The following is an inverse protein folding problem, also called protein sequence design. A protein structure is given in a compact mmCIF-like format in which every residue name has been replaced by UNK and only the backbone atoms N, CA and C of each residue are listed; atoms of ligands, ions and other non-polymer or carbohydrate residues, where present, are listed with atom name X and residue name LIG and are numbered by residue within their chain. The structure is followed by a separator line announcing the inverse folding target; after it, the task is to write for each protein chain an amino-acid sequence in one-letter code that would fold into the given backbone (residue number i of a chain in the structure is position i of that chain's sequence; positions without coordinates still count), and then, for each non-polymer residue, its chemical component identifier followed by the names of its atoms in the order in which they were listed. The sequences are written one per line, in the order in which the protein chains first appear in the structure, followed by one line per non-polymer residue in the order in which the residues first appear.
data_IF_018400815192
#
_entry.id   IF_018400815192
#
_cell.length_a   1.000
_cell.length_b   1.000
_cell.length_c   1.000
_cell.angle_alpha   90.00
_cell.angle_beta   90.00
_cell.angle_gamma   90.00
#
_symmetry.space_group_name_H-M   'P 1'
#
loop_
_entity.id
_entity.type
_entity.pdbx_description
1 polymer ?
#
# COMPACT_ATOMS: atom_id res chain seq x y z
N UNK A 1 -15.91 17.70 3.54
CA UNK A 1 -14.46 18.59 2.57
C UNK A 1 -13.58 18.78 3.76
N UNK A 2 -13.59 18.62 4.98
CA UNK A 2 -12.76 18.57 6.02
C UNK A 2 -11.88 17.57 6.42
N UNK A 3 -11.89 16.43 5.95
CA UNK A 3 -10.85 15.39 6.33
C UNK A 3 -9.56 14.67 5.31
N UNK A 4 -9.60 15.77 3.96
CA UNK A 4 -8.15 15.83 3.07
C UNK A 4 -7.30 15.27 3.93
N UNK A 5 -6.40 16.40 4.87
CA UNK A 5 -4.95 15.85 5.34
C UNK A 5 -5.42 14.58 5.80
N UNK A 6 -5.79 13.76 6.27
CA UNK A 6 -5.99 12.54 7.32
C UNK A 6 -5.77 11.41 5.39
N UNK A 7 -6.55 11.20 5.04
CA UNK A 7 -6.42 10.75 4.29
C UNK A 7 -5.06 10.82 2.74
N UNK A 8 -4.69 11.49 3.26
CA UNK A 8 -3.10 11.85 2.25
C UNK A 8 -2.45 11.64 3.23
N UNK A 9 -2.06 11.56 4.43
CA UNK A 9 -0.82 10.89 5.42
C UNK A 9 -1.35 9.41 5.15
N UNK A 10 -2.25 8.98 5.68
CA UNK A 10 -2.89 7.31 5.39
C UNK A 10 -2.09 6.62 4.05
N UNK A 11 -2.38 7.57 3.08
CA UNK A 11 -2.09 7.04 1.57
C UNK A 11 -0.37 7.00 1.50
N UNK A 12 0.02 7.81 1.92
CA UNK A 12 1.51 7.95 1.92
C UNK A 12 2.27 7.12 2.94
N UNK A 13 1.52 6.42 4.12
CA UNK A 13 1.77 5.58 5.10
C UNK A 13 1.66 4.09 4.68
N UNK A 14 0.76 4.22 4.06
CA UNK A 14 -0.07 2.63 3.51
C UNK A 14 0.85 2.16 2.25
N UNK A 15 1.52 3.04 1.61
CA UNK A 15 2.71 3.24 0.40
C UNK A 15 3.86 2.70 0.90
N UNK A 16 4.34 3.53 1.95
CA UNK A 16 6.15 3.30 3.02
C UNK A 16 5.63 2.13 3.36
N UNK A 17 4.74 1.44 4.00
CA UNK A 17 4.67 0.08 4.99
C UNK A 17 4.79 -0.95 4.14
N UNK A 18 3.88 -0.68 3.20
CA UNK A 18 4.25 -2.02 2.02
C UNK A 18 5.40 -1.89 1.49
N UNK A 19 6.35 -1.00 1.07
CA UNK A 19 7.36 -1.35 0.56
C UNK A 19 8.51 -1.89 1.59
N UNK A 20 8.35 -1.24 2.65
CA UNK A 20 8.82 -1.54 3.73
C UNK A 20 8.85 -2.98 4.76
N UNK A 21 7.45 -3.73 4.38
CA UNK A 21 7.38 -4.99 4.87
C UNK A 21 7.97 -6.28 3.64
N UNK A 22 7.73 -5.47 2.42
CA UNK A 22 7.98 -6.38 0.93
C UNK A 22 9.77 -6.12 1.58
N UNK A 23 10.42 -5.59 1.33
CA UNK A 23 12.34 -5.42 0.95
C UNK A 23 12.37 -5.96 2.47
N UNK A 24 12.06 -5.97 3.96
CA UNK A 24 12.95 -6.80 4.74
C UNK A 24 12.46 -8.24 4.57
N UNK A 25 10.90 -8.56 4.11
CA UNK A 25 10.90 -10.44 3.81
C UNK A 25 12.01 -10.28 2.75
N UNK A 26 11.78 -9.58 1.17
CA UNK A 26 13.00 -10.05 0.72
C UNK A 26 14.65 -9.93 1.37
N UNK A 27 14.79 -9.83 1.89
CA UNK A 27 16.30 -8.94 2.53
C UNK A 27 16.70 -10.26 3.78
N UNK A 28 15.45 -10.94 3.99
CA UNK A 28 15.36 -12.18 4.84
C UNK A 28 15.85 -13.56 4.04
N UNK A 29 15.83 -13.31 2.62
CA UNK A 29 16.16 -14.59 1.99
C UNK A 29 14.54 -15.24 1.27
N UNK A 30 13.29 -14.73 1.87
CA UNK A 30 12.37 -15.08 1.53
C UNK A 30 11.67 -14.65 0.20
N UNK A 31 10.72 -15.46 -0.41
CA UNK A 31 10.53 -15.61 -1.63
C UNK A 31 9.66 -14.60 -1.73
N UNK A 32 8.82 -14.39 -3.43
CA UNK A 32 7.58 -13.36 -3.57
C UNK A 32 6.92 -12.97 -2.36
N UNK A 33 6.02 -14.57 -2.82
CA UNK A 33 4.91 -14.79 -1.99
C UNK A 33 4.57 -14.58 -0.66
N UNK A 34 5.48 -14.67 0.44
CA UNK A 34 5.91 -14.24 1.83
C UNK A 34 5.87 -12.31 1.60
N UNK A 35 6.86 -11.68 0.95
CA UNK A 35 7.45 -10.34 0.65
C UNK A 35 5.60 -9.90 0.18
N UNK A 36 4.88 -10.18 -0.15
CA UNK A 36 4.07 -9.47 -0.62
C UNK A 36 2.89 -9.32 0.49
N UNK A 37 2.45 -10.74 1.24
CA UNK A 37 1.70 -10.92 2.18
C UNK A 37 2.38 -9.96 3.45
N UNK A 38 3.29 -10.12 4.00
CA UNK A 38 4.20 -8.81 4.47
C UNK A 38 3.83 -7.84 4.40
N UNK A 39 4.02 -7.46 3.30
CA UNK A 39 3.89 -5.86 3.19
C UNK A 39 2.52 -5.43 3.20
N UNK A 40 1.40 -6.41 2.72
CA UNK A 40 -0.08 -5.63 3.00
C UNK A 40 -0.47 -5.96 4.34
N UNK A 41 0.00 -6.88 5.27
CA UNK A 41 -0.09 -7.39 6.75
C UNK A 41 0.61 -5.63 7.30
N UNK A 42 1.87 -5.20 6.62
CA UNK A 42 2.13 -4.22 7.43
C UNK A 42 1.95 -2.75 7.27
N UNK A 43 0.87 -2.67 5.81
CA UNK A 43 0.71 -1.66 5.34
C UNK A 43 -0.79 -1.37 5.99
N UNK A 44 -1.38 -2.79 5.80
CA UNK A 44 -2.85 -2.42 6.63
C UNK A 44 -2.85 -1.99 8.11
N UNK A 45 -1.91 -2.86 8.61
CA UNK A 45 -1.62 -3.22 10.42
C UNK A 45 -1.94 -1.50 10.95
N UNK A 46 -1.12 -0.81 10.34
CA UNK A 46 -1.01 0.48 11.17
C UNK A 46 -2.53 1.45 11.02
N UNK A 47 -2.81 1.50 10.05
CA UNK A 47 -4.28 1.80 9.37
C UNK A 47 -5.56 1.27 10.21
N UNK A 48 -5.24 -0.29 10.51
CA UNK A 48 -6.48 -0.82 11.33
C UNK A 48 -5.91 -0.40 12.83
N UNK A 49 -4.64 -0.48 13.38
CA UNK A 49 -4.51 -0.17 14.88
C UNK A 49 -5.27 1.15 14.92
N UNK A 50 -4.69 2.25 14.14
CA UNK A 50 -5.89 3.57 14.18
C UNK A 50 -6.72 3.53 15.02
N UNK A 51 -7.57 2.62 13.65
CA UNK A 51 -9.15 2.98 13.52
C UNK A 51 -9.45 1.80 14.97
N UNK A 52 -9.02 1.35 15.46
CA UNK A 52 -9.55 0.16 16.52
C UNK A 52 -9.15 1.01 17.95
N UNK A 53 -8.15 2.30 17.89
CA UNK A 53 -8.00 3.29 18.93
C UNK A 53 -9.26 3.92 19.04
N UNK A 54 -9.29 4.88 17.54
CA UNK A 54 -10.78 5.57 17.65
C UNK A 54 -11.82 4.81 18.03
N UNK A 55 -12.31 3.81 18.36
CA UNK A 55 -13.23 3.21 18.26
C UNK A 55 -13.99 3.37 16.99
N UNK A 56 -13.38 3.56 15.79
CA UNK A 56 -14.43 2.94 14.83
C UNK A 56 -14.00 2.21 13.45
N UNK A 57 -14.61 1.76 12.88
CA UNK A 57 -14.99 0.38 12.19
C UNK A 57 -13.25 0.35 10.86
N UNK A 58 -12.84 -0.24 10.55
CA UNK A 58 -11.62 -0.30 10.00
C UNK A 58 -11.70 0.06 8.80
N UNK A 59 -10.99 0.74 8.07
CA UNK A 59 -11.47 1.70 6.95
C UNK A 59 -11.03 0.26 5.68
N UNK A 60 -10.39 -0.65 6.13
CA UNK A 60 -10.08 -2.02 5.33
C UNK A 60 -11.20 -2.69 5.18
N UNK A 61 -12.10 -2.69 5.96
CA UNK A 61 -13.65 -3.41 5.71
C UNK A 61 -14.80 -2.26 5.28
N UNK A 62 -14.26 -1.04 5.01
CA UNK A 62 -15.28 -0.17 4.28
C UNK A 62 -14.90 -0.06 2.75
N UNK A 63 -13.59 -0.29 2.42
CA UNK A 63 -13.31 0.57 0.89
C UNK A 63 -12.28 -0.81 0.90
N UNK A 64 -13.21 -1.28 -0.25
CA UNK A 64 -12.24 -2.00 -1.09
C UNK A 64 -10.88 -2.78 -1.86
N UNK A 65 -10.60 -0.72 -2.29
CA UNK A 65 -9.41 -0.37 -3.02
C UNK A 65 -8.45 -0.13 -1.83
N UNK A 66 -8.76 -0.69 -0.51
CA UNK A 66 -7.55 -0.01 0.30
C UNK A 66 -6.39 -1.20 0.64
N UNK A 67 -6.76 -2.72 0.65
CA UNK A 67 -6.17 -3.43 0.44
C UNK A 67 -5.57 -3.81 -1.10
N UNK A 68 -6.15 -3.43 -2.70
CA UNK A 68 -5.61 -3.74 -3.57
C UNK A 68 -4.31 -2.89 -4.14
N UNK A 69 -4.08 -1.75 -3.15
CA UNK A 69 -3.21 -0.53 -3.36
C UNK A 69 -2.28 -0.91 -2.40
N UNK A 70 -2.15 -1.75 -1.37
CA UNK A 70 -1.42 -2.76 -0.62
C UNK A 70 -0.47 -3.59 -1.85
N UNK A 71 -1.18 -4.28 -1.98
CA UNK A 71 -0.86 -5.13 -3.01
C UNK A 71 -0.18 -4.71 -3.95
N UNK A 72 -0.58 -3.56 -4.73
CA UNK A 72 0.40 -2.52 -5.41
C UNK A 72 1.16 -2.46 -5.47
N UNK A 73 1.63 -1.86 -4.18
CA UNK A 73 3.06 -1.45 -3.74
C UNK A 73 3.90 -2.75 -3.30
N UNK A 74 3.56 -3.62 -2.93
CA UNK A 74 4.62 -4.84 -2.24
C UNK A 74 4.73 -5.38 -3.87
N UNK A 75 3.93 -5.76 -4.93
CA UNK A 75 3.95 -6.03 -5.83
C UNK A 75 4.98 -5.65 -6.73
N UNK A 76 5.01 -3.94 -6.56
CA UNK A 76 5.97 -3.04 -7.12
C UNK A 76 7.45 -3.53 -6.77
N UNK A 77 7.51 -3.37 -5.51
CA UNK A 77 8.69 -3.79 -4.93
C UNK A 77 9.46 -5.10 -5.34
N UNK A 78 8.66 -5.95 -5.06
CA UNK A 78 8.90 -7.68 -5.44
C UNK A 78 9.54 -7.34 -7.03
N UNK A 79 8.78 -6.52 -8.21
CA UNK A 79 9.10 -6.43 -9.45
C UNK A 79 10.42 -5.91 -9.57
N UNK A 80 10.83 -4.64 -9.03
CA UNK A 80 12.09 -3.96 -9.04
C UNK A 80 13.29 -4.94 -8.34
N UNK A 81 13.14 -5.92 -6.84
CA UNK A 81 13.85 -6.57 -6.54
C UNK A 81 14.18 -7.89 -7.40
N UNK A 82 13.25 -8.15 -8.01
CA UNK A 82 13.58 -9.35 -9.31
C UNK A 82 14.40 -8.79 -10.73
N UNK A 83 14.06 -7.60 -10.53
CA UNK A 83 15.01 -6.65 -12.01
C UNK A 83 16.66 -6.34 -11.28
N UNK A 84 17.13 -7.11 -10.37
CA UNK A 84 18.74 -7.28 -10.03
C UNK A 84 18.79 -5.50 -9.92
N UNK A 85 17.63 -4.46 -9.72
CA UNK A 85 18.18 -3.22 -8.85
C UNK A 85 18.44 -3.25 -7.77
N UNK A 86 19.67 -4.12 -7.32
CA UNK A 86 20.09 -4.21 -6.01
C UNK A 86 20.95 -2.93 -5.24
N UNK A 87 20.50 -2.26 -5.46
CA UNK A 87 20.81 -0.78 -5.08
C UNK A 87 20.47 0.03 -3.65
N UNK A 88 20.86 0.46 -2.56
CA UNK A 88 20.71 1.07 -1.57
C UNK A 88 19.37 1.99 -1.44
N UNK A 89 19.45 2.74 -2.85
CA UNK A 89 18.36 3.73 -3.31
C UNK A 89 17.41 3.31 -3.79
N UNK A 90 17.31 1.67 -4.37
CA UNK A 90 16.17 1.45 -5.30
C UNK A 90 14.65 1.18 -3.98
N UNK A 91 14.87 0.88 -3.31
CA UNK A 91 13.80 1.28 -1.92
C UNK A 91 13.07 2.09 -1.88
N UNK A 92 14.36 3.50 -1.72
CA UNK A 92 13.44 4.89 -1.69
C UNK A 92 12.72 5.27 -3.04
N UNK A 93 13.36 5.01 -3.74
CA UNK A 93 12.59 5.44 -5.10
C UNK A 93 11.38 4.50 -5.64
N UNK A 94 11.37 3.23 -5.29
CA UNK A 94 9.92 2.27 -5.67
C UNK A 94 8.94 2.67 -4.77
N UNK A 95 9.28 3.31 -3.28
CA UNK A 95 8.43 3.88 -2.64
C UNK A 95 7.78 5.11 -3.22
N UNK A 96 8.72 6.21 -3.43
CA UNK A 96 8.44 7.66 -4.51
C UNK A 96 7.38 7.08 -5.17
N UNK A 97 7.62 6.42 -6.07
CA UNK A 97 7.58 6.14 -7.21
C UNK A 97 6.13 5.54 -6.75
N UNK A 98 6.05 4.40 -6.02
CA UNK A 98 4.59 3.80 -5.75
C UNK A 98 3.57 5.24 -4.55
N UNK A 99 4.08 5.56 -3.86
CA UNK A 99 3.70 6.67 -3.19
C UNK A 99 2.94 8.42 -4.18
N UNK A 100 3.68 8.21 -5.00
CA UNK A 100 3.15 9.48 -6.33
C UNK A 100 2.43 8.59 -7.13
N UNK A 101 2.68 7.29 -7.56
CA UNK A 101 1.73 6.71 -8.14
C UNK A 101 -0.04 6.53 -7.71
N UNK A 102 0.08 6.07 -6.75
CA UNK A 102 -0.86 6.28 -5.28
C UNK A 102 -1.81 7.24 -5.57
N UNK A 103 -0.98 8.50 -5.00
CA UNK A 103 -1.62 9.92 -4.53
C UNK A 103 -2.06 10.66 -6.06
N UNK A 104 -1.22 9.82 -7.24
CA UNK A 104 -2.12 10.36 -9.10
C UNK A 104 -3.36 9.50 -8.76
N UNK A 105 -3.58 8.16 -8.51
CA UNK A 105 -5.05 7.66 -9.03
C UNK A 105 -5.55 7.74 -7.82
N UNK A 106 -5.42 8.40 -6.91
CA UNK A 106 -6.88 8.86 -5.47
C UNK A 106 -6.93 10.50 -6.34
N UNK A 107 -6.07 11.25 -6.39
CA UNK A 107 -6.40 12.67 -6.90
C UNK A 107 -7.13 12.88 -7.88
N UNK A 108 -6.65 11.83 -9.19
CA UNK A 108 -7.37 11.60 -10.72
C UNK A 108 -8.43 10.94 -10.45
N UNK A 109 -8.87 10.41 -9.39
CA UNK A 109 -10.31 9.62 -9.17
C UNK A 109 -10.20 8.06 -10.35
N UNK A 110 -9.27 7.49 -10.37
CA UNK A 110 -9.21 6.21 -10.72
C UNK A 110 -9.97 5.27 -9.87
N UNK A 111 -11.29 5.49 -9.62
CA UNK A 111 -12.29 4.25 -10.04
C UNK A 111 -11.66 3.55 -11.03
N UNK A 112 -11.42 2.26 -10.36
CA UNK A 112 -11.49 1.39 -11.28
C UNK A 112 -13.13 0.46 -11.19
N UNK A 113 -13.96 0.80 -12.54
CA UNK A 113 -15.42 0.69 -12.67
C UNK A 113 -15.69 -0.24 -11.86
N UNK A 114 -16.49 0.27 -10.75
CA UNK A 114 -17.22 -0.31 -9.46
C UNK A 114 -18.40 -0.91 -10.82
N UNK A 115 -18.49 -2.23 -10.95
CA UNK A 115 -19.70 -2.91 -11.32
C UNK A 115 -20.93 -2.39 -10.47
N UNK A 116 -21.31 -1.92 -10.87
CA UNK A 116 -22.52 -1.07 -10.72
C UNK A 116 -23.75 -2.52 -10.65
N UNK A 117 -23.37 -3.60 -10.14
CA UNK A 117 -25.18 -4.32 -9.70
C UNK A 117 -26.19 -3.30 -8.97
N UNK A 118 -26.39 -3.58 -9.83
CA UNK A 118 -27.80 -2.81 -9.61
C UNK A 118 -28.81 -4.59 -9.63
N UNK A 119 -29.30 -4.37 -8.31
CA UNK A 119 -30.62 -4.49 -7.93
C UNK A 119 -30.79 -5.22 -6.93
#
# INVERSE_FOLDING_TARGET
MRDQPVLFFDEIGLGLFAVAGAQNTLTFGQGAEPAILLGIVNALGGGVMRDVVLSRVPAILNREIYPSAALAGAGTQVLFFYAHWTQWWTPWFATFICVVIRLASLYFGWRLLAFRGGT
#
